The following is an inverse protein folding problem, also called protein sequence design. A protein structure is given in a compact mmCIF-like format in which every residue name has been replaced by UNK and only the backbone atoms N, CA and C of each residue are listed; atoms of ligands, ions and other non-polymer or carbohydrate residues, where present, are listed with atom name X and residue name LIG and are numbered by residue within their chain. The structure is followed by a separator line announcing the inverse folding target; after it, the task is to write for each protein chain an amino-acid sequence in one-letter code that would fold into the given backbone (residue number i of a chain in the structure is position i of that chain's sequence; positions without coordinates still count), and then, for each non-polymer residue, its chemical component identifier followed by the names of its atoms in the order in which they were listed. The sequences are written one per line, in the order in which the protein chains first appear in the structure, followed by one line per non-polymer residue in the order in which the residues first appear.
data_IF_134556407743
#
_entry.id   IF_134556407743
#
_cell.length_a   1.000
_cell.length_b   1.000
_cell.length_c   1.000
_cell.angle_alpha   90.00
_cell.angle_beta   90.00
_cell.angle_gamma   90.00
#
_symmetry.space_group_name_H-M   'P 1'
#
loop_
_entity.id
_entity.type
_entity.pdbx_description
1 polymer ?
#
# COMPACT_ATOMS: atom_id res chain seq x y z
N UNK A 1 -14.44 18.54 -6.70
CA UNK A 1 -14.62 17.82 -7.29
C UNK A 1 -13.04 18.18 -8.34
N UNK A 2 -12.38 17.57 -8.08
CA UNK A 2 -11.24 17.35 -8.98
C UNK A 2 -11.27 16.56 -10.46
N UNK A 3 -12.00 17.36 -11.37
CA UNK A 3 -12.49 16.67 -12.62
C UNK A 3 -11.04 15.98 -13.25
N UNK A 4 -10.58 14.65 -13.14
CA UNK A 4 -9.89 14.28 -13.50
C UNK A 4 -10.31 13.15 -14.94
N UNK A 5 -9.69 13.34 -16.13
CA UNK A 5 -9.56 12.68 -17.02
C UNK A 5 -9.58 11.55 -17.06
N UNK A 6 -10.34 10.46 -16.89
CA UNK A 6 -10.12 9.00 -16.48
C UNK A 6 -10.63 8.23 -17.85
N UNK A 7 -10.40 7.03 -18.30
CA UNK A 7 -10.65 6.48 -19.47
C UNK A 7 -11.97 5.70 -18.93
N UNK A 8 -13.19 6.10 -19.91
CA UNK A 8 -14.67 5.43 -19.43
C UNK A 8 -14.68 3.97 -19.42
N UNK A 9 -13.67 2.87 -20.25
CA UNK A 9 -13.48 2.04 -19.98
C UNK A 9 -12.81 1.66 -18.71
N UNK A 10 -11.94 2.05 -18.22
CA UNK A 10 -11.29 1.79 -17.12
C UNK A 10 -12.81 1.83 -15.80
N UNK A 11 -13.44 3.15 -15.64
CA UNK A 11 -14.44 3.47 -15.01
C UNK A 11 -14.98 2.40 -14.78
N UNK A 12 -15.66 1.68 -15.88
CA UNK A 12 -16.80 0.40 -16.26
C UNK A 12 -15.99 -0.64 -15.06
N UNK A 13 -14.46 -1.36 -15.77
CA UNK A 13 -14.01 -1.99 -15.20
C UNK A 13 -13.81 -1.98 -13.46
N UNK A 14 -13.05 -0.75 -12.89
CA UNK A 14 -13.08 -0.43 -11.75
C UNK A 14 -14.39 -0.90 -11.23
N UNK A 15 -15.40 -0.37 -11.52
CA UNK A 15 -16.55 -0.44 -10.90
C UNK A 15 -17.45 -2.45 -10.87
N UNK A 16 -16.75 -3.01 -12.08
CA UNK A 16 -17.03 -4.30 -11.90
C UNK A 16 -16.13 -5.12 -10.84
N UNK A 17 -15.36 -5.07 -11.00
CA UNK A 17 -13.97 -5.45 -10.14
C UNK A 17 -13.88 -5.46 -8.71
N UNK A 18 -14.73 -3.91 -8.29
CA UNK A 18 -14.35 -3.55 -7.14
C UNK A 18 -15.52 -3.39 -6.36
N UNK A 19 -16.95 -4.31 -6.57
CA UNK A 19 -17.75 -4.34 -5.86
C UNK A 19 -18.79 -3.10 -4.79
N UNK A 20 -18.24 -2.00 -5.50
CA UNK A 20 -18.10 -0.84 -4.90
C UNK A 20 -19.53 -0.58 -5.97
N UNK A 21 -20.59 0.26 -4.84
CA UNK A 21 -22.01 1.42 -5.43
C UNK A 21 -21.82 2.29 -6.10
N UNK A 22 -20.44 2.97 -6.21
CA UNK A 22 -20.30 4.22 -6.76
C UNK A 22 -18.81 4.19 -7.44
N UNK A 23 -18.98 4.78 -8.46
CA UNK A 23 -17.69 5.04 -8.86
C UNK A 23 -16.39 5.87 -8.28
N UNK A 24 -17.14 6.75 -6.97
CA UNK A 24 -16.17 7.36 -6.67
C UNK A 24 -15.39 6.92 -5.23
N UNK A 25 -16.42 5.41 -4.75
CA UNK A 25 -15.90 4.93 -3.86
C UNK A 25 -15.06 3.50 -4.42
N UNK A 26 -15.38 3.36 -5.49
CA UNK A 26 -14.27 2.26 -6.29
C UNK A 26 -13.02 3.12 -6.32
N UNK A 27 -12.97 4.56 -6.87
CA UNK A 27 -12.25 5.12 -6.96
C UNK A 27 -11.16 5.54 -5.93
N UNK A 28 -11.63 5.84 -4.86
CA UNK A 28 -11.25 6.11 -3.40
C UNK A 28 -10.44 4.98 -3.03
N UNK A 29 -11.15 3.59 -2.87
CA UNK A 29 -10.25 2.32 -2.89
C UNK A 29 -9.15 2.28 -3.60
N UNK A 30 -9.16 2.21 -4.92
CA UNK A 30 -8.58 1.67 -6.03
C UNK A 30 -6.93 2.67 -5.44
N UNK A 31 -7.47 3.99 -5.49
CA UNK A 31 -6.09 4.63 -4.70
C UNK A 31 -5.47 4.30 -3.37
N UNK A 32 -6.34 3.89 -2.01
CA UNK A 32 -5.37 3.30 -0.80
C UNK A 32 -5.05 2.29 -1.35
N UNK A 33 -5.67 1.17 -1.85
CA UNK A 33 -4.82 0.12 -2.46
C UNK A 33 -3.36 0.44 -2.96
N UNK A 34 -3.18 0.98 -3.92
CA UNK A 34 -1.81 1.55 -4.97
C UNK A 34 -1.08 2.42 -3.72
N UNK A 35 -1.75 3.07 -2.92
CA UNK A 35 -0.98 3.76 -1.90
C UNK A 35 -0.24 3.08 -0.98
N UNK A 36 -0.84 2.22 0.03
CA UNK A 36 -0.68 0.90 0.56
C UNK A 36 0.33 -0.41 -0.26
N UNK A 37 0.00 -0.99 -0.98
CA UNK A 37 0.87 -1.49 -1.99
C UNK A 37 2.72 -0.71 -2.46
N UNK A 38 2.49 0.05 -2.75
CA UNK A 38 3.70 1.44 -2.35
C UNK A 38 4.27 1.64 -1.00
N UNK A 39 3.43 1.63 -0.07
CA UNK A 39 4.21 2.13 1.19
C UNK A 39 4.62 0.83 1.92
N UNK A 40 4.18 -0.11 1.56
CA UNK A 40 4.63 -1.51 2.21
C UNK A 40 5.92 -2.08 1.32
N UNK A 41 5.95 -1.71 -0.07
CA UNK A 41 7.27 -1.74 -0.74
C UNK A 41 8.18 -1.07 -0.04
N UNK A 42 7.85 0.16 0.13
CA UNK A 42 9.08 1.06 0.85
C UNK A 42 9.81 0.29 1.89
N UNK A 43 8.77 -0.01 2.90
CA UNK A 43 8.87 -1.03 4.26
C UNK A 43 9.75 -1.80 3.53
N UNK A 44 9.80 -3.19 2.78
CA UNK A 44 10.57 -4.03 2.40
C UNK A 44 11.69 -3.39 2.32
N UNK A 45 11.77 -2.25 1.04
CA UNK A 45 13.69 -1.90 0.62
C UNK A 45 14.18 -1.15 2.18
N UNK A 46 13.70 -0.89 3.38
CA UNK A 46 13.97 -0.20 4.45
C UNK A 46 14.70 -1.85 5.32
N UNK A 47 14.00 -2.48 5.00
CA UNK A 47 14.79 -3.81 5.78
C UNK A 47 15.38 -4.84 5.42
N UNK A 48 15.85 -4.45 4.05
CA UNK A 48 16.45 -5.14 3.93
C UNK A 48 17.84 -3.59 3.48
N UNK A 49 17.97 -2.57 4.01
CA UNK A 49 18.78 -1.77 4.33
C UNK A 49 19.32 -1.78 5.27
N UNK A 50 18.57 -2.38 6.35
CA UNK A 50 19.04 -2.49 7.80
C UNK A 50 20.20 -2.79 7.75
N UNK A 51 21.39 -2.29 7.66
CA UNK A 51 23.03 -3.33 8.45
C UNK A 51 22.25 -3.68 9.95
N UNK A 52 22.13 -4.79 10.03
CA UNK A 52 22.29 -5.37 11.73
C UNK A 52 23.80 -5.09 11.92
N UNK A 53 23.61 -4.61 13.21
CA UNK A 53 24.83 -3.99 13.99
C UNK A 53 25.03 -5.87 14.37
N UNK A 54 26.61 -6.34 14.18
CA UNK A 54 26.68 -7.75 14.67
C UNK A 54 27.02 -7.85 15.85
N UNK A 55 27.19 -6.38 16.70
CA UNK A 55 27.27 -6.72 18.33
C UNK A 55 25.67 -6.46 18.98
N UNK A 56 24.90 -6.26 18.24
CA UNK A 56 23.64 -6.16 18.86
C UNK A 56 23.01 -8.00 19.41
N UNK A 57 23.26 -7.82 20.70
CA UNK A 57 23.15 -9.37 21.40
C UNK A 57 21.59 -9.08 22.20
N UNK A 58 20.45 -9.59 21.11
CA UNK A 58 19.31 -8.99 21.70
C UNK A 58 18.80 -10.55 22.43
N UNK A 59 19.86 -11.02 23.14
CA UNK A 59 19.43 -12.55 24.40
C UNK A 59 20.23 -11.62 25.03
N UNK A 60 20.49 -10.72 25.36
CA UNK A 60 20.95 -9.84 26.59
C UNK A 60 19.93 -9.38 27.22
N UNK A 61 18.51 -9.41 26.69
CA UNK A 61 17.69 -8.38 27.50
C UNK A 61 16.84 -9.84 27.80
N UNK A 62 16.63 -11.05 27.58
CA UNK A 62 16.26 -12.16 28.10
C UNK A 62 16.86 -13.14 29.49
N UNK A 63 17.69 -12.03 30.23
CA UNK A 63 18.42 -11.92 31.65
C UNK A 63 17.80 -12.10 32.49
N UNK A 64 16.57 -12.36 33.23
CA UNK A 64 16.05 -11.75 34.21
C UNK A 64 17.40 -11.84 35.34
#
# INVERSE_FOLDING_TARGET
MTNLAIDSKLIEHVLKVSGESTVKDAVTRALQEFIARREEKSIVDILGKLEWDETYNYKSERSC
#
